data_IF_125453585160
#
_entry.id   IF_125453585160
#
_cell.length_a   1.000
_cell.length_b   1.000
_cell.length_c   1.000
_cell.angle_alpha   90.00
_cell.angle_beta   90.00
_cell.angle_gamma   90.00
#
_symmetry.space_group_name_H-M   'P 1'
#
loop_
_entity.id
_entity.type
_entity.pdbx_description
1 polymer ?
#
# COMPACT_ATOMS: atom_id res chain seq x y z
N UNK A 1 3.65 -18.25 21.54
CA UNK A 1 2.80 -17.20 20.23
C UNK A 1 3.64 -16.26 19.22
N UNK A 2 3.53 -17.09 18.41
CA UNK A 2 4.51 -16.49 17.06
C UNK A 2 3.62 -15.32 16.89
N UNK A 3 4.30 -13.82 17.12
CA UNK A 3 3.61 -12.40 16.34
C UNK A 3 3.90 -12.69 14.92
N UNK A 4 2.69 -13.33 14.15
CA UNK A 4 2.97 -13.26 12.81
C UNK A 4 3.36 -12.03 11.96
N UNK A 5 4.11 -11.06 12.42
CA UNK A 5 4.16 -10.20 11.49
C UNK A 5 5.06 -10.48 10.08
N UNK A 6 4.39 -9.80 9.33
CA UNK A 6 4.63 -9.95 7.65
C UNK A 6 6.47 -9.34 7.72
N UNK A 7 7.13 -10.06 7.03
CA UNK A 7 8.54 -9.43 7.14
C UNK A 7 8.36 -8.11 6.51
N UNK A 8 9.35 -6.77 7.28
CA UNK A 8 8.91 -5.95 6.67
C UNK A 8 9.49 -5.71 5.29
N UNK A 9 10.57 -6.35 4.44
CA UNK A 9 10.66 -6.30 3.12
C UNK A 9 9.45 -6.05 2.28
N UNK A 10 8.30 -7.26 3.01
CA UNK A 10 7.12 -7.53 2.30
C UNK A 10 6.09 -6.06 2.35
N UNK A 11 6.05 -5.82 2.99
CA UNK A 11 5.56 -4.75 3.43
C UNK A 11 6.17 -3.58 2.60
N UNK A 12 7.31 -3.02 2.26
CA UNK A 12 7.78 -2.23 1.61
C UNK A 12 7.50 -2.30 -0.04
N UNK A 13 7.47 -3.94 -0.28
CA UNK A 13 7.75 -3.89 -1.56
C UNK A 13 5.91 -3.79 -1.97
N UNK A 14 5.24 -4.13 -1.17
CA UNK A 14 3.50 -3.46 -1.25
C UNK A 14 3.44 -2.11 -1.70
N UNK A 15 4.45 -1.30 -0.61
CA UNK A 15 4.39 0.36 -0.87
C UNK A 15 4.85 0.58 -2.01
N UNK A 16 5.64 0.29 -2.70
CA UNK A 16 6.18 0.57 -4.04
C UNK A 16 4.89 -0.07 -5.00
N UNK A 17 4.88 -1.20 -4.56
CA UNK A 17 3.81 -1.21 -5.91
C UNK A 17 2.49 -0.73 -5.97
N UNK A 18 2.02 -0.51 -4.90
CA UNK A 18 0.95 0.40 -4.82
C UNK A 18 1.42 1.65 -5.24
N UNK A 19 2.13 2.43 -4.87
CA UNK A 19 2.80 3.84 -5.67
C UNK A 19 3.17 3.66 -7.16
N UNK A 20 3.71 2.83 -7.33
CA UNK A 20 3.23 2.67 -8.54
C UNK A 20 1.80 2.78 -9.71
N UNK A 21 0.62 2.05 -9.05
CA UNK A 21 -0.22 2.15 -9.53
C UNK A 21 -1.01 3.24 -9.39
N UNK A 22 -1.28 3.90 -9.86
CA UNK A 22 -2.23 5.45 -10.18
C UNK A 22 -3.98 4.73 -10.06
N UNK A 23 -4.05 4.50 -8.90
CA UNK A 23 -5.53 3.84 -8.88
C UNK A 23 -5.93 5.70 -8.78
N UNK A 24 -7.28 5.55 -10.21
CA UNK A 24 -8.20 6.28 -9.83
C UNK A 24 -8.99 6.20 -8.74
N UNK A 25 -9.69 7.66 -8.21
CA UNK A 25 -10.39 8.18 -7.00
C UNK A 25 -11.63 6.79 -7.12
N UNK A 26 -11.71 5.74 -6.20
CA UNK A 26 -12.64 4.19 -6.14
C UNK A 26 -14.12 5.49 -6.55
N UNK A 27 -14.95 4.62 -7.88
CA UNK A 27 -16.32 4.80 -7.15
C UNK A 27 -16.56 3.01 -6.94
N UNK A 28 -17.37 3.53 -5.87
CA UNK A 28 -18.17 2.07 -4.94
C UNK A 28 -19.04 1.33 -6.10
N UNK A 29 -18.53 0.33 -6.37
CA UNK A 29 -19.42 -0.96 -7.31
C UNK A 29 -19.57 -1.85 -6.30
N UNK A 30 -20.84 -2.12 -6.28
CA UNK A 30 -21.78 -3.06 -5.39
C UNK A 30 -21.41 -4.61 -5.82
N UNK A 31 -20.85 -4.80 -7.37
CA UNK A 31 -20.42 -6.28 -7.68
C UNK A 31 -19.00 -6.88 -7.69
N UNK A 32 -18.33 -6.49 -6.92
CA UNK A 32 -16.91 -6.83 -5.99
C UNK A 32 -15.91 -7.33 -7.07
N UNK A 33 -16.04 -6.56 -7.91
CA UNK A 33 -15.31 -6.74 -9.60
C UNK A 33 -14.70 -5.42 -9.91
N UNK A 34 -14.01 -4.70 -8.79
CA UNK A 34 -13.80 -3.26 -8.69
C UNK A 34 -12.50 -3.37 -9.90
N UNK A 35 -11.73 -2.44 -9.95
CA UNK A 35 -10.47 -2.01 -10.56
C UNK A 35 -9.27 -1.99 -9.29
N UNK A 36 -9.89 -2.12 -8.08
CA UNK A 36 -9.32 -2.56 -6.63
C UNK A 36 -8.80 -3.96 -6.61
N UNK A 37 -10.15 -4.38 -6.52
CA UNK A 37 -10.39 -6.15 -6.68
C UNK A 37 -9.49 -6.59 -7.36
N UNK A 38 -9.00 -6.06 -8.83
CA UNK A 38 -8.12 -6.57 -10.18
C UNK A 38 -6.77 -6.44 -9.62
N UNK A 39 -6.54 -5.17 -8.97
CA UNK A 39 -5.30 -4.52 -8.57
C UNK A 39 -4.59 -5.49 -7.84
N UNK A 40 -5.45 -5.82 -6.33
CA UNK A 40 -5.24 -6.23 -5.30
C UNK A 40 -4.84 -7.93 -5.53
N UNK A 41 -5.67 -8.62 -6.65
CA UNK A 41 -5.31 -10.22 -6.98
C UNK A 41 -4.19 -10.29 -7.72
N UNK A 42 -4.20 -9.27 -8.53
CA UNK A 42 -2.65 -9.37 -9.28
C UNK A 42 -1.57 -9.29 -8.48
N UNK A 43 -1.65 -7.90 -7.68
CA UNK A 43 -0.54 -7.84 -6.63
C UNK A 43 0.40 -8.69 -5.77
N UNK A 44 -0.92 -10.05 -5.26
CA UNK A 44 -0.75 -11.02 -4.44
C UNK A 44 -0.24 -11.99 -5.13
N UNK A 45 -0.51 -12.33 -6.93
CA UNK A 45 0.57 -13.40 -7.54
C UNK A 45 1.57 -12.63 -7.90
N UNK A 46 2.15 -11.08 -7.56
CA UNK A 46 3.15 -11.00 -8.22
C UNK A 46 4.15 -11.18 -6.96
N UNK A 47 3.78 -10.55 -6.00
CA UNK A 47 4.73 -11.02 -4.80
C UNK A 47 4.86 -11.78 -4.41
N UNK A 48 4.12 -13.02 -4.60
CA UNK A 48 4.32 -14.21 -4.41
C UNK A 48 5.06 -14.97 -5.34
N UNK A 49 4.86 -14.59 -6.72
CA UNK A 49 6.34 -14.94 -7.68
C UNK A 49 7.33 -14.36 -7.14
N UNK A 50 7.39 -13.38 -7.32
CA UNK A 50 8.59 -12.39 -7.30
C UNK A 50 9.25 -13.04 -5.93
N UNK A 51 8.63 -13.33 -4.69
CA UNK A 51 9.28 -13.71 -3.49
C UNK A 51 9.78 -15.64 -3.75
N UNK A 52 9.29 -16.01 -4.47
CA UNK A 52 9.73 -17.57 -4.89
C UNK A 52 11.02 -17.18 -5.30
N UNK A 53 11.04 -16.23 -6.65
CA UNK A 53 12.28 -16.26 -7.44
C UNK A 53 13.26 -16.04 -7.14
N UNK A 54 13.20 -14.98 -5.69
CA UNK A 54 14.07 -14.11 -5.52
C UNK A 54 14.76 -15.22 -3.87
N UNK A 55 13.75 -15.52 -3.50
CA UNK A 55 14.53 -16.41 -1.93
C UNK A 55 14.49 -17.38 -2.52
N UNK A 56 13.40 -18.22 -2.66
CA UNK A 56 13.32 -19.49 -3.14
C UNK A 56 12.03 -20.44 -2.13
N UNK A 57 11.18 -19.25 -1.33
CA UNK A 57 10.01 -19.44 -0.82
C UNK A 57 9.08 -18.61 -1.30
N UNK A 58 7.68 -18.74 -1.24
CA UNK A 58 6.61 -17.94 -1.41
C UNK A 58 5.88 -17.60 0.46
N UNK A 59 5.84 -16.40 0.71
CA UNK A 59 4.88 -15.75 1.66
C UNK A 59 3.58 -16.66 1.83
N UNK A 60 2.95 -16.64 2.81
CA UNK A 60 1.72 -17.17 3.30
C UNK A 60 0.56 -16.59 2.66
N UNK A 61 -0.20 -16.85 2.77
CA UNK A 61 -1.47 -16.05 1.95
C UNK A 61 -1.73 -15.17 3.48
N UNK A 62 -1.72 -15.68 4.38
CA UNK A 62 -1.78 -14.61 5.66
C UNK A 62 -0.88 -13.31 5.46
N UNK A 63 0.33 -14.06 5.39
CA UNK A 63 1.25 -13.06 5.05
C UNK A 63 1.20 -11.81 4.13
N UNK A 64 0.78 -11.93 3.06
CA UNK A 64 0.65 -11.71 1.40
C UNK A 64 -0.81 -10.39 2.28
N UNK A 65 -1.59 -11.00 2.34
CA UNK A 65 -2.82 -10.04 2.69
C UNK A 65 -2.30 -9.07 4.03
N UNK A 66 -1.90 -9.56 4.71
CA UNK A 66 -1.71 -8.71 6.15
C UNK A 66 -0.07 -8.04 5.72
N UNK A 67 -0.10 -8.01 4.47
CA UNK A 67 1.55 -7.09 4.29
C UNK A 67 1.01 -5.55 3.42
N UNK A 68 -0.06 -6.27 2.96
CA UNK A 68 -0.96 -5.37 1.52
C UNK A 68 -1.76 -4.71 2.72
N UNK A 69 -2.31 -4.69 3.34
CA UNK A 69 -3.27 -3.66 3.69
C UNK A 69 -2.40 -3.33 5.25
N UNK A 70 -1.02 -3.61 5.74
CA UNK A 70 -0.13 -2.53 6.05
C UNK A 70 0.42 -1.40 5.44
N UNK A 71 0.73 -1.60 4.00
CA UNK A 71 1.13 -1.13 3.14
C UNK A 71 0.30 -0.14 2.61
N UNK A 72 -1.16 -0.39 2.45
CA UNK A 72 -1.96 0.69 2.22
C UNK A 72 -2.50 1.87 3.53
N UNK A 73 -2.83 0.95 4.58
CA UNK A 73 -2.87 1.86 5.81
C UNK A 73 -1.28 2.78 5.64
N UNK A 74 0.21 2.17 5.47
CA UNK A 74 0.77 3.73 5.58
C UNK A 74 0.71 4.74 4.56
N UNK A 75 -0.22 4.34 2.81
CA UNK A 75 0.10 5.10 2.36
C UNK A 75 -1.17 6.24 2.44
N UNK A 76 -2.27 5.41 3.17
CA UNK A 76 -3.87 6.49 3.35
C UNK A 76 -2.91 7.59 4.57
N UNK A 77 -2.39 7.33 5.55
CA UNK A 77 -1.91 8.21 6.57
C UNK A 77 -0.62 8.79 6.11
N UNK A 78 0.22 8.49 4.65
CA UNK A 78 0.96 9.92 4.19
C UNK A 78 -0.11 10.53 3.65
N UNK A 79 -0.95 10.37 2.60
CA UNK A 79 -1.90 11.22 2.12
C UNK A 79 -2.88 11.52 2.66
N UNK A 80 -2.96 11.41 3.84
CA UNK A 80 -3.94 12.31 5.05
C UNK A 80 -3.25 13.24 5.41
N UNK A 81 -1.54 13.07 5.76
CA UNK A 81 -0.73 14.00 5.85
C UNK A 81 -0.30 15.73 5.53
N UNK A 82 -0.31 14.87 4.04
CA UNK A 82 0.35 15.76 2.75
C UNK A 82 -0.74 17.26 2.81
N UNK A 83 -1.75 17.55 3.19
CA UNK A 83 -2.43 18.43 3.31
C UNK A 83 -2.45 19.65 4.05
N UNK A 84 -2.21 18.92 5.33
CA UNK A 84 -1.38 19.60 6.59
C UNK A 84 -0.47 20.59 6.45
N UNK A 85 0.89 20.07 5.88
CA UNK A 85 1.87 20.12 6.11
C UNK A 85 1.77 21.12 4.89
N UNK A 86 1.05 21.08 3.85
CA UNK A 86 1.07 22.47 2.48
C UNK A 86 -0.04 23.48 3.21
N UNK A 87 -1.00 23.41 4.09
CA UNK A 87 -1.78 24.52 4.56
C UNK A 87 -0.54 25.67 5.33
N UNK A 88 0.47 24.71 6.65
CA UNK A 88 1.11 25.02 7.70
C UNK A 88 2.19 25.83 6.88
N UNK A 89 2.87 25.49 5.78
CA UNK A 89 3.45 26.07 4.83
C UNK A 89 3.28 27.47 4.36
N UNK A 90 2.37 27.12 3.63
CA UNK A 90 1.69 28.44 2.90
C UNK A 90 1.30 29.32 4.18
N UNK A 91 0.74 29.25 5.85
CA UNK A 91 0.45 29.88 5.93
C UNK A 91 2.00 30.80 7.00
N UNK A 92 3.02 29.94 7.07
CA UNK A 92 4.45 30.17 7.22
C UNK A 92 4.98 31.46 6.23
N UNK A 93 5.02 31.06 4.94
CA UNK A 93 5.38 31.84 4.22
C UNK A 93 4.45 33.13 4.03
N UNK A 94 3.18 32.88 4.30
CA UNK A 94 2.68 34.40 4.54
C UNK A 94 2.67 35.16 5.54
N UNK A 95 3.00 34.50 6.80
CA UNK A 95 3.23 35.68 8.14
C UNK A 95 4.74 36.50 8.16
N UNK A 96 5.43 36.11 6.71
CA UNK A 96 7.11 37.19 6.69
C UNK A 96 6.89 38.39 5.88
N UNK A 97 5.68 38.58 5.55
CA UNK A 97 5.18 40.54 4.99
C UNK A 97 5.22 40.91 6.03
#
# INVERSE_FOLDING_TARGET
MAINHPPEALVQWFVEALKREQLPPQTISYDGNTDYDRMYQRLQFEAERYWRLRYGYAPTPGHLVNAFFQAEHFLSRERRLQPVWSRVMAWLSDSRE
#
